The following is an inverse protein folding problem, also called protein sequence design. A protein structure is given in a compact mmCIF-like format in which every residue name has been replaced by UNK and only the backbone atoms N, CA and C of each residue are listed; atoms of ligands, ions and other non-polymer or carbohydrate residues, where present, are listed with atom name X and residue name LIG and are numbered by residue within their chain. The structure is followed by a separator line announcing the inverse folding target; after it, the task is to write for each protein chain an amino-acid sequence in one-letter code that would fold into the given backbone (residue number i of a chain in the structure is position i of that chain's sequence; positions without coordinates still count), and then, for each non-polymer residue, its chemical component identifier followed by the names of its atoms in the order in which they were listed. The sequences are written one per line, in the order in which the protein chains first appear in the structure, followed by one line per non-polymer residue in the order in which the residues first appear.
data_IF_996548662548
#
_entry.id   IF_996548662548
#
_cell.length_a   1.000
_cell.length_b   1.000
_cell.length_c   1.000
_cell.angle_alpha   90.00
_cell.angle_beta   90.00
_cell.angle_gamma   90.00
#
_symmetry.space_group_name_H-M   'P 1'
#
loop_
_entity.id
_entity.type
_entity.pdbx_description
1 polymer ?
#
# COMPACT_ATOMS: atom_id res chain seq x y z
N UNK A 1 63.24 -7.02 61.98
CA UNK A 1 62.61 -7.41 61.48
C UNK A 1 61.68 -6.50 61.77
N UNK A 2 61.39 -5.13 60.78
CA UNK A 2 60.31 -4.35 61.29
C UNK A 2 59.12 -5.21 60.38
N UNK A 3 58.02 -4.19 60.87
CA UNK A 3 56.74 -5.04 60.63
C UNK A 3 56.29 -4.63 59.46
N UNK A 4 55.11 -5.73 59.05
CA UNK A 4 54.41 -5.14 57.42
C UNK A 4 53.82 -4.01 57.79
N UNK A 5 53.20 -3.10 56.69
CA UNK A 5 52.27 -1.93 56.58
C UNK A 5 51.06 -2.43 55.94
N UNK A 6 49.94 -2.69 56.52
CA UNK A 6 48.90 -3.16 55.57
C UNK A 6 48.52 -1.51 54.93
N UNK A 7 48.14 -2.14 53.68
CA UNK A 7 47.92 -1.14 52.64
C UNK A 7 46.08 -1.70 53.07
N UNK A 8 45.29 -0.50 53.49
CA UNK A 8 43.67 -0.42 53.47
C UNK A 8 43.47 -0.49 51.97
N UNK A 9 42.38 -1.09 51.40
CA UNK A 9 41.85 -1.24 50.37
C UNK A 9 40.59 -0.39 50.39
N UNK A 10 40.04 0.76 49.78
CA UNK A 10 38.92 1.51 49.51
C UNK A 10 38.25 0.45 48.35
N UNK A 11 37.05 0.16 48.83
CA UNK A 11 36.14 -0.22 48.25
C UNK A 11 35.76 0.67 47.15
N UNK A 12 35.39 0.61 45.71
CA UNK A 12 35.12 1.22 44.89
C UNK A 12 33.69 1.35 44.49
N UNK A 13 33.02 2.30 44.96
CA UNK A 13 31.21 2.20 44.58
C UNK A 13 30.92 1.92 42.99
N UNK A 14 30.41 1.09 42.73
CA UNK A 14 29.80 0.48 41.74
C UNK A 14 28.66 1.54 41.30
N UNK A 15 28.30 2.66 41.15
CA UNK A 15 27.48 3.33 40.71
C UNK A 15 26.53 2.45 39.53
N UNK A 16 25.37 2.32 39.70
CA UNK A 16 24.98 1.49 38.15
C UNK A 16 24.64 2.49 37.34
N UNK A 17 25.19 2.88 36.14
CA UNK A 17 24.99 3.76 34.98
C UNK A 17 23.77 2.88 34.26
N UNK A 18 22.74 2.01 34.36
CA UNK A 18 21.97 1.32 33.39
C UNK A 18 21.03 1.40 33.73
N UNK A 19 20.24 2.12 34.79
CA UNK A 19 18.83 2.53 35.18
C UNK A 19 18.29 4.00 34.19
N UNK A 20 19.14 4.54 34.14
CA UNK A 20 18.45 5.96 33.40
C UNK A 20 18.33 6.09 31.61
N UNK A 21 19.09 5.03 31.15
CA UNK A 21 18.75 4.71 29.65
C UNK A 21 17.57 3.78 29.19
N UNK A 22 17.23 3.04 29.97
CA UNK A 22 15.53 2.38 30.00
C UNK A 22 14.52 3.06 29.98
N UNK A 23 14.63 4.33 30.86
CA UNK A 23 13.33 5.32 31.28
C UNK A 23 13.50 5.75 30.19
N UNK A 24 14.65 6.18 29.24
CA UNK A 24 14.33 7.58 27.97
C UNK A 24 14.03 6.88 26.95
N UNK A 25 14.08 5.31 26.41
CA UNK A 25 13.93 4.68 25.71
C UNK A 25 12.52 3.80 25.36
N UNK A 26 12.22 3.70 27.11
CA UNK A 26 11.10 3.51 26.98
C UNK A 26 9.88 4.68 26.68
N UNK A 27 10.35 5.92 26.84
CA UNK A 27 9.49 7.19 26.92
C UNK A 27 9.70 7.89 25.27
N UNK A 28 10.61 7.59 24.51
CA UNK A 28 10.91 8.14 23.36
C UNK A 28 10.00 7.09 22.20
N UNK A 29 9.78 5.43 22.95
CA UNK A 29 9.24 4.79 21.93
C UNK A 29 7.34 4.80 22.09
N UNK A 30 6.78 5.73 23.45
CA UNK A 30 5.52 6.18 24.15
C UNK A 30 5.05 7.24 22.85
N UNK A 31 6.39 8.20 23.35
CA UNK A 31 6.31 9.27 22.33
C UNK A 31 5.88 9.21 20.48
N UNK A 32 6.29 8.15 20.58
CA UNK A 32 6.04 8.14 18.86
C UNK A 32 4.84 6.91 18.29
N UNK A 33 4.70 6.14 19.10
CA UNK A 33 3.45 5.42 19.22
C UNK A 33 2.18 6.11 19.31
N UNK A 34 2.10 7.28 19.36
CA UNK A 34 0.68 8.01 19.42
C UNK A 34 0.09 8.90 18.19
N UNK A 35 1.51 9.29 17.43
CA UNK A 35 1.04 10.06 16.25
C UNK A 35 1.22 9.22 14.98
N UNK A 36 -0.04 8.31 14.54
CA UNK A 36 0.07 7.93 13.74
C UNK A 36 -0.32 8.94 12.12
N UNK A 37 0.27 8.52 11.29
CA UNK A 37 -0.43 9.75 10.51
C UNK A 37 -1.67 9.53 10.12
N UNK A 38 -2.47 10.08 9.85
CA UNK A 38 -3.81 9.61 8.69
C UNK A 38 -3.40 9.67 7.51
N UNK A 39 -3.45 8.61 6.39
CA UNK A 39 -3.99 8.25 5.41
C UNK A 39 -4.99 8.41 4.35
N UNK A 40 -4.78 9.20 3.51
CA UNK A 40 -6.06 9.62 2.75
C UNK A 40 -5.55 9.18 1.41
N UNK A 41 -6.08 7.93 0.47
CA UNK A 41 -5.82 7.19 -0.77
C UNK A 41 -6.86 7.83 -1.41
N UNK A 42 -6.81 8.74 -2.57
CA UNK A 42 -8.15 9.41 -3.38
C UNK A 42 -7.50 8.87 -5.13
N UNK A 43 -8.45 8.12 -5.10
CA UNK A 43 -8.02 7.38 -6.40
C UNK A 43 -9.23 7.85 -7.73
N UNK A 44 -8.59 8.77 -8.72
CA UNK A 44 -9.55 9.39 -9.63
C UNK A 44 -9.46 7.91 -10.43
N UNK A 45 -10.82 7.92 -11.23
CA UNK A 45 -11.60 7.03 -11.93
C UNK A 45 -11.18 7.21 -13.43
N UNK A 46 -10.34 6.48 -14.28
CA UNK A 46 -10.03 6.77 -16.05
C UNK A 46 -9.98 8.41 -15.88
N UNK A 47 -8.89 8.83 -15.24
CA UNK A 47 -7.97 9.70 -15.02
C UNK A 47 -6.67 9.69 -16.10
N UNK A 48 -6.39 9.73 -17.29
CA UNK A 48 -4.86 10.01 -17.76
C UNK A 48 -3.82 10.91 -17.52
N UNK A 49 -2.69 10.51 -17.61
CA UNK A 49 -1.72 11.63 -17.39
C UNK A 49 -1.73 12.81 -18.28
N UNK A 50 -2.26 13.19 -18.81
CA UNK A 50 -2.58 14.29 -19.80
C UNK A 50 -3.68 14.81 -19.38
N UNK A 51 -4.59 14.33 -18.43
CA UNK A 51 -5.97 14.86 -17.95
C UNK A 51 -6.30 15.94 -16.84
N UNK A 52 -4.81 16.40 -16.83
CA UNK A 52 -4.41 17.19 -15.44
C UNK A 52 -3.33 18.63 -16.30
N UNK A 53 -3.89 19.83 -15.27
CA UNK A 53 -2.76 20.97 -15.97
C UNK A 53 -1.09 20.34 -15.34
N UNK A 54 -1.23 19.53 -14.74
CA UNK A 54 0.33 18.88 -13.99
C UNK A 54 0.91 17.77 -15.49
N UNK A 55 2.36 18.27 -16.03
CA UNK A 55 2.83 17.90 -16.78
C UNK A 55 3.53 16.23 -15.92
N UNK A 56 2.75 14.92 -16.02
CA UNK A 56 3.51 13.67 -15.17
C UNK A 56 4.53 12.92 -16.06
N UNK A 57 5.23 14.04 -17.06
CA UNK A 57 6.47 13.97 -18.22
C UNK A 57 7.38 15.20 -17.78
N UNK A 58 8.43 15.08 -18.59
CA UNK A 58 9.34 16.19 -18.52
C UNK A 58 9.17 17.46 -19.25
N UNK A 59 8.19 16.81 -19.90
CA UNK A 59 7.54 18.19 -20.34
C UNK A 59 6.03 18.40 -20.55
N UNK A 60 5.25 19.88 -20.79
CA UNK A 60 4.02 20.10 -20.83
C UNK A 60 3.73 19.90 -21.86
N UNK A 61 2.17 18.82 -22.37
CA UNK A 61 1.39 18.70 -23.41
C UNK A 61 0.56 19.68 -23.69
N UNK A 62 -0.08 19.84 -24.87
CA UNK A 62 -1.23 20.50 -25.57
C UNK A 62 -2.12 20.08 -24.85
N UNK A 63 -2.48 18.83 -24.18
CA UNK A 63 -3.54 18.25 -22.98
C UNK A 63 -3.45 18.99 -22.28
N UNK A 64 -2.43 18.96 -21.39
CA UNK A 64 -2.12 19.63 -19.89
C UNK A 64 -2.89 20.94 -20.15
N UNK A 65 -2.75 21.81 -21.26
CA UNK A 65 -2.94 22.93 -21.58
C UNK A 65 -4.66 23.19 -21.58
N UNK A 66 -5.55 22.19 -21.35
CA UNK A 66 -6.74 21.76 -21.41
C UNK A 66 -7.23 22.10 -20.28
N UNK A 67 -6.74 21.66 -19.29
CA UNK A 67 -7.13 21.25 -18.21
C UNK A 67 -6.65 22.07 -16.79
N UNK A 68 -7.13 22.99 -16.01
CA UNK A 68 -7.42 23.34 -14.77
C UNK A 68 -7.28 22.63 -13.75
N UNK A 69 -6.39 22.64 -12.95
CA UNK A 69 -6.46 21.05 -11.69
C UNK A 69 -5.38 22.26 -10.55
N UNK A 70 -5.87 23.48 -10.13
CA UNK A 70 -5.02 23.90 -9.61
C UNK A 70 -4.53 23.45 -7.82
N UNK A 71 -5.35 22.23 -7.42
CA UNK A 71 -5.29 21.74 -6.31
C UNK A 71 -4.28 20.86 -5.70
N UNK A 72 -4.41 19.74 -7.09
CA UNK A 72 -3.06 18.94 -7.64
C UNK A 72 -1.87 19.64 -7.93
N UNK A 73 -1.88 20.63 -8.59
CA UNK A 73 -0.12 21.52 -8.68
C UNK A 73 -0.03 21.91 -7.13
N UNK A 74 -0.82 22.24 -6.36
CA UNK A 74 -0.71 22.65 -4.96
C UNK A 74 -0.10 21.54 -4.19
N UNK A 75 -0.85 19.97 -4.26
CA UNK A 75 -0.11 18.72 -3.90
C UNK A 75 0.99 18.83 -4.36
N UNK A 76 1.71 18.31 -5.60
CA UNK A 76 2.83 17.94 -6.87
C UNK A 76 3.72 19.32 -5.69
N UNK A 77 3.59 20.50 -5.21
CA UNK A 77 4.79 21.53 -5.14
C UNK A 77 4.68 21.27 -3.46
N UNK A 78 3.92 20.68 -2.76
CA UNK A 78 3.83 20.31 -1.23
C UNK A 78 4.18 18.89 -1.01
N UNK A 79 4.21 18.00 -1.95
CA UNK A 79 4.83 16.35 -2.04
C UNK A 79 5.81 15.72 -2.90
N UNK A 80 5.61 14.68 -3.44
CA UNK A 80 6.19 14.23 -4.49
C UNK A 80 5.46 13.94 -5.54
N UNK A 81 6.29 13.78 -7.25
CA UNK A 81 5.14 13.24 -8.09
C UNK A 81 5.65 12.38 -8.55
N UNK A 82 5.31 11.15 -8.78
CA UNK A 82 5.51 10.57 -9.10
C UNK A 82 5.04 10.28 -11.45
N UNK A 83 6.65 10.04 -12.00
CA UNK A 83 6.31 10.14 -13.08
C UNK A 83 6.27 8.70 -13.75
N UNK A 84 6.52 7.58 -13.48
CA UNK A 84 6.69 6.30 -13.87
C UNK A 84 5.88 5.20 -12.60
N UNK A 85 4.31 5.99 -12.59
CA UNK A 85 3.67 4.82 -11.86
C UNK A 85 2.59 4.46 -12.96
N UNK A 86 2.16 3.04 -12.66
CA UNK A 86 1.87 2.64 -14.02
C UNK A 86 0.27 2.03 -13.40
N UNK A 87 -0.79 2.19 -13.84
CA UNK A 87 -2.11 0.92 -13.43
C UNK A 87 -1.96 -0.15 -14.05
N UNK A 88 -2.83 -1.24 -14.63
CA UNK A 88 -3.10 -2.17 -14.85
C UNK A 88 -4.21 -1.64 -15.76
N UNK A 89 -4.77 -2.23 -17.03
CA UNK A 89 -5.64 -1.77 -18.11
C UNK A 89 -6.77 -0.97 -18.50
N UNK A 90 -7.26 -1.66 -16.80
CA UNK A 90 -8.79 -1.23 -16.52
C UNK A 90 -8.72 -1.61 -14.84
N UNK A 91 -10.56 -1.04 -14.48
CA UNK A 91 -10.46 -1.23 -13.14
C UNK A 91 -10.70 -1.92 -12.32
N UNK A 92 -10.72 -3.17 -12.60
CA UNK A 92 -10.95 -4.03 -11.48
C UNK A 92 -9.20 -4.93 -11.12
N UNK A 93 -8.32 -5.28 -12.34
CA UNK A 93 -7.38 -5.59 -12.22
C UNK A 93 -6.11 -4.20 -11.28
N UNK A 94 -6.12 -2.95 -11.54
CA UNK A 94 -6.03 -1.98 -10.97
C UNK A 94 -6.21 -2.01 -9.77
N UNK A 95 -7.46 -1.97 -9.32
CA UNK A 95 -7.77 -1.85 -7.40
C UNK A 95 -7.56 -3.49 -7.16
N UNK A 96 -7.51 -4.58 -7.56
CA UNK A 96 -6.69 -5.20 -6.76
C UNK A 96 -5.48 -5.56 -6.62
N UNK A 97 -4.40 -4.85 -7.55
CA UNK A 97 -3.27 -4.52 -7.39
C UNK A 97 -2.62 -4.08 -6.20
N UNK A 98 -3.90 -2.54 -6.29
CA UNK A 98 -3.60 -1.23 -5.54
C UNK A 98 -4.01 -1.94 -3.89
N UNK A 99 -5.17 -3.15 -3.86
CA UNK A 99 -5.34 -3.12 -2.46
C UNK A 99 -4.39 -4.33 -2.19
N UNK A 100 -4.11 -5.16 -2.99
CA UNK A 100 -3.36 -6.58 -2.25
C UNK A 100 -1.85 -6.19 -2.60
N UNK A 101 -1.63 -5.18 -2.86
CA UNK A 101 -0.13 -4.85 -3.07
C UNK A 101 0.48 -5.85 -4.12
N UNK A 102 -0.22 -6.52 -4.96
CA UNK A 102 0.01 -7.96 -6.11
C UNK A 102 -0.64 -7.64 -7.39
N UNK A 103 0.75 -7.70 -8.32
CA UNK A 103 0.62 -7.68 -9.57
C UNK A 103 -0.36 -8.27 -10.15
N UNK A 104 -0.85 -7.88 -11.73
CA UNK A 104 -2.17 -8.54 -12.44
C UNK A 104 -1.81 -9.88 -12.61
N UNK A 105 -0.35 -9.73 -13.19
CA UNK A 105 0.52 -11.52 -13.61
C UNK A 105 -0.02 -12.85 -12.49
N UNK A 106 -0.11 -12.01 -11.06
CA UNK A 106 0.24 -12.99 -10.12
C UNK A 106 -1.43 -13.39 -9.83
N UNK A 107 -2.08 -12.66 -9.46
CA UNK A 107 -3.94 -12.30 -9.07
C UNK A 107 -4.59 -12.48 -9.89
N UNK A 108 -4.01 -12.26 -11.34
CA UNK A 108 -4.44 -13.12 -12.61
C UNK A 108 -5.82 -12.32 -12.61
N UNK A 109 -6.39 -11.40 -11.97
CA UNK A 109 -7.40 -10.36 -12.60
C UNK A 109 -7.07 -9.73 -13.30
N UNK A 110 -7.68 -9.96 -15.15
CA UNK A 110 -7.09 -9.30 -16.36
C UNK A 110 -8.77 -8.51 -16.80
N UNK A 111 -9.98 -8.63 -16.15
CA UNK A 111 -10.46 -8.08 -16.62
C UNK A 111 -11.59 -7.58 -15.79
N UNK A 112 -12.93 -6.82 -16.21
CA UNK A 112 -14.02 -6.21 -15.21
C UNK A 112 -14.63 -7.84 -14.24
N UNK A 113 -14.69 -7.19 -12.90
CA UNK A 113 -15.42 -8.56 -12.12
C UNK A 113 -16.74 -8.15 -11.91
N UNK A 114 -17.59 -8.33 -12.66
CA UNK A 114 -19.03 -7.73 -12.57
C UNK A 114 -19.57 -8.95 -11.72
N UNK A 115 -19.30 -10.08 -11.84
CA UNK A 115 -19.94 -11.37 -10.88
C UNK A 115 -18.98 -11.81 -10.40
N UNK A 116 -19.12 -13.00 -9.10
CA UNK A 116 -18.66 -13.72 -8.99
C UNK A 116 -18.62 -15.11 -9.98
N UNK A 117 -17.72 -15.79 -10.13
CA UNK A 117 -17.12 -17.20 -10.86
C UNK A 117 -17.41 -16.98 -12.25
N UNK A 118 -17.98 -16.07 -13.32
CA UNK A 118 -18.70 -15.45 -13.99
C UNK A 118 -17.21 -15.18 -15.18
N UNK A 119 -16.99 -15.57 -16.36
CA UNK A 119 -16.19 -15.24 -17.55
C UNK A 119 -16.96 -13.57 -17.72
N UNK A 120 -16.20 -12.64 -17.85
CA UNK A 120 -16.51 -11.19 -18.72
C UNK A 120 -16.28 -11.49 -19.76
N UNK A 121 -15.08 -12.37 -20.47
CA UNK A 121 -14.90 -11.98 -21.67
C UNK A 121 -16.15 -12.69 -22.92
N UNK A 122 -16.06 -12.22 -24.05
CA UNK A 122 -16.99 -12.56 -24.89
C UNK A 122 -16.52 -13.91 -25.50
N UNK A 123 -17.82 -15.09 -25.60
CA UNK A 123 -17.41 -16.70 -26.28
C UNK A 123 -16.35 -15.86 -28.22
N UNK A 124 -15.36 -16.26 -27.88
CA UNK A 124 -14.89 -16.00 -29.53
C UNK A 124 -15.06 -17.44 -30.34
N UNK A 125 -15.60 -17.15 -31.80
CA UNK A 125 -15.32 -18.33 -32.76
C UNK A 125 -14.32 -18.95 -32.83
N UNK A 126 -12.89 -17.90 -32.54
CA UNK A 126 -11.48 -18.30 -33.52
C UNK A 126 -10.75 -18.20 -32.03
N UNK A 127 -10.91 -17.67 -30.80
CA UNK A 127 -10.33 -17.71 -29.92
C UNK A 127 -10.47 -18.25 -28.88
N UNK A 128 -9.93 -19.60 -28.10
CA UNK A 128 -10.49 -20.07 -26.74
C UNK A 128 -9.69 -18.96 -25.77
N UNK A 129 -10.91 -18.94 -24.72
CA UNK A 129 -10.63 -18.29 -23.45
C UNK A 129 -10.03 -18.48 -22.56
N UNK A 130 -8.44 -18.50 -22.36
CA UNK A 130 -7.55 -19.59 -21.21
C UNK A 130 -8.14 -19.46 -19.80
N UNK A 131 -8.23 -20.90 -19.45
CA UNK A 131 -8.93 -21.49 -18.12
C UNK A 131 -8.65 -20.77 -17.07
N UNK A 132 -7.23 -19.45 -17.17
CA UNK A 132 -6.52 -18.93 -15.99
C UNK A 132 -7.30 -17.71 -15.82
N UNK A 133 -8.23 -17.21 -17.30
CA UNK A 133 -8.32 -15.55 -17.14
C UNK A 133 -9.95 -15.44 -16.85
N UNK A 134 -10.31 -16.00 -15.73
CA UNK A 134 -11.45 -15.76 -14.92
C UNK A 134 -11.69 -14.71 -13.60
N UNK A 135 -11.49 -13.66 -13.83
CA UNK A 135 -11.40 -13.08 -12.47
C UNK A 135 -10.77 -13.97 -10.91
N UNK A 136 -9.37 -13.73 -11.29
CA UNK A 136 -8.50 -14.54 -10.33
C UNK A 136 -8.72 -16.24 -10.58
N UNK A 137 -9.12 -16.82 -11.44
CA UNK A 137 -9.23 -18.04 -11.35
C UNK A 137 -8.12 -18.71 -10.68
N UNK A 138 -8.69 -19.45 -9.91
CA UNK A 138 -7.96 -21.11 -10.03
C UNK A 138 -8.27 -22.40 -11.12
N UNK A 139 -7.34 -23.16 -11.26
CA UNK A 139 -7.49 -24.15 -12.53
C UNK A 139 -8.05 -25.18 -11.69
N UNK A 140 -7.83 -25.49 -10.00
CA UNK A 140 -8.00 -26.43 -9.45
C UNK A 140 -9.70 -26.36 -9.25
N UNK A 141 -10.36 -27.40 -9.49
CA UNK A 141 -11.84 -28.13 -9.76
C UNK A 141 -12.04 -27.60 -8.05
N UNK A 142 -13.20 -27.10 -7.68
CA UNK A 142 -13.90 -26.90 -6.65
C UNK A 142 -13.63 -25.17 -5.80
N UNK A 143 -12.47 -24.63 -6.56
CA UNK A 143 -11.72 -23.75 -5.89
C UNK A 143 -12.77 -21.95 -6.49
N UNK A 144 -12.73 -21.49 -5.86
CA UNK A 144 -13.59 -20.21 -6.20
C UNK A 144 -12.88 -19.69 -6.94
N UNK A 145 -13.47 -18.61 -8.06
CA UNK A 145 -12.34 -18.09 -8.67
C UNK A 145 -12.49 -16.20 -8.56
N UNK A 146 -11.44 -16.44 -7.96
CA UNK A 146 -11.21 -15.49 -7.10
C UNK A 146 -9.94 -15.35 -6.39
N UNK A 147 -9.42 -13.70 -6.31
CA UNK A 147 -7.91 -14.15 -5.83
C UNK A 147 -8.23 -13.97 -4.20
N UNK A 148 -7.40 -14.36 -3.78
CA UNK A 148 -7.36 -14.65 -1.81
C UNK A 148 -5.72 -13.95 -1.73
N UNK A 149 -5.75 -12.61 -0.86
CA UNK A 149 -4.35 -12.38 -0.73
C UNK A 149 -5.39 -10.75 0.89
N UNK A 150 -3.91 -10.64 1.56
CA UNK A 150 -4.31 -9.76 2.75
C UNK A 150 -4.37 -8.14 1.43
N UNK A 151 -5.47 -7.45 1.84
CA UNK A 151 -5.41 -6.11 1.92
C UNK A 151 -4.68 -5.49 2.79
N UNK A 152 -4.09 -3.98 2.13
CA UNK A 152 -3.11 -2.89 3.06
C UNK A 152 -4.14 -2.21 4.22
N UNK A 153 -5.81 -2.31 3.54
CA UNK A 153 -6.91 -2.22 4.48
C UNK A 153 -6.54 -2.91 5.45
N UNK A 154 -6.97 -4.31 5.70
CA UNK A 154 -6.78 -5.03 6.91
C UNK A 154 -5.31 -5.22 7.84
N UNK A 155 -4.35 -4.75 6.65
CA UNK A 155 -3.26 -4.55 7.66
C UNK A 155 -2.78 -3.27 8.40
N UNK A 156 -3.61 -2.20 8.11
CA UNK A 156 -4.24 -0.92 8.47
C UNK A 156 -4.36 -0.93 9.80
N UNK A 157 -6.23 -1.86 9.66
CA UNK A 157 -7.19 -1.74 10.72
C UNK A 157 -6.65 -2.81 12.01
N UNK A 158 -5.38 -4.40 11.65
CA UNK A 158 -4.92 -4.47 12.44
C UNK A 158 -3.66 -3.45 13.32
N UNK A 159 -3.43 -2.80 12.83
CA UNK A 159 -2.46 -1.55 13.64
C UNK A 159 -3.26 -0.71 14.08
N UNK A 160 -4.49 -1.34 14.49
CA UNK A 160 -5.41 0.17 15.57
C UNK A 160 -6.06 0.95 14.48
N UNK A 161 -5.78 1.47 13.30
CA UNK A 161 -6.80 2.52 12.43
C UNK A 161 -7.71 2.32 11.66
N UNK A 162 -8.60 3.67 12.38
CA UNK A 162 -10.32 3.20 11.71
C UNK A 162 -10.49 3.48 9.96
N UNK A 163 -10.67 2.54 9.31
CA UNK A 163 -10.85 2.71 7.75
C UNK A 163 -12.18 2.94 7.39
N UNK A 164 -12.27 3.88 6.77
CA UNK A 164 -13.46 4.21 5.47
C UNK A 164 -13.11 4.42 4.67
N UNK A 165 -14.03 3.57 3.60
CA UNK A 165 -14.06 3.38 2.21
C UNK A 165 -15.37 4.40 1.64
N UNK A 166 -15.17 5.21 0.88
CA UNK A 166 -15.77 6.12 0.27
C UNK A 166 -15.96 5.84 -1.49
N UNK A 167 -17.05 5.85 -2.51
CA UNK A 167 -17.31 5.71 -3.80
C UNK A 167 -16.83 4.13 -3.90
N UNK A 168 -16.53 4.16 -5.31
CA UNK A 168 -16.40 2.62 -6.57
C UNK A 168 -15.11 1.91 -5.64
N UNK A 169 -15.58 0.43 -5.04
CA UNK A 169 -14.85 -0.70 -5.13
C UNK A 169 -14.32 -1.25 -6.04
N UNK A 170 -15.13 -2.07 -7.08
CA UNK A 170 -15.23 -3.06 -8.17
C UNK A 170 -14.02 -4.12 -7.91
N UNK A 171 -14.07 -4.74 -6.68
CA UNK A 171 -13.24 -5.76 -6.25
C UNK A 171 -14.11 -6.79 -5.49
N UNK A 172 -14.84 -6.21 -4.62
CA UNK A 172 -15.93 -7.06 -3.90
C UNK A 172 -15.94 -8.46 -4.15
N UNK A 173 -15.98 -9.21 -5.23
CA UNK A 173 -16.05 -10.48 -5.73
C UNK A 173 -14.92 -11.18 -5.80
N UNK A 174 -13.70 -10.41 -5.33
CA UNK A 174 -12.19 -10.83 -5.93
C UNK A 174 -11.36 -11.07 -4.61
N UNK A 175 -11.81 -10.35 -3.40
CA UNK A 175 -10.62 -10.37 -1.83
C UNK A 175 -11.64 -10.65 -1.38
N UNK A 176 -11.26 -11.99 -0.58
CA UNK A 176 -11.94 -12.53 0.75
C UNK A 176 -10.57 -12.83 1.79
#
# INVERSE_FOLDING_TARGET
MPPMNKKTLLPLAFVPLAATNLQAQSNMQIEHADKRPNIILFMVDDMGWQDTSLPFWTQKTHYNELYETPNMERLAKQGMMFTQAYANSISSPTRCSLITGTNAARHRVTNWTLQKNTMTDRKDSILAVPDWNYNGVSQVSGTNHTFVGTSFVQLLKNSGYHTIHCGKAHFLSLIH
#
